data_IF_688990932091
#
_entry.id   IF_688990932091
#
_cell.length_a   1.000
_cell.length_b   1.000
_cell.length_c   1.000
_cell.angle_alpha   90.00
_cell.angle_beta   90.00
_cell.angle_gamma   90.00
#
_symmetry.space_group_name_H-M   'P 1'
#
loop_
_entity.id
_entity.type
_entity.pdbx_description
1 polymer ?
#
# COMPACT_ATOMS: atom_id res chain seq x y z
N UNK A 1 -7.15 11.22 11.17
CA UNK A 1 -6.83 10.02 11.93
C UNK A 1 -6.43 8.95 10.78
N UNK A 2 -5.61 8.53 10.61
CA UNK A 2 -4.95 6.97 9.50
C UNK A 2 -5.35 6.08 9.93
N UNK A 3 -6.03 5.93 9.04
CA UNK A 3 -7.19 4.34 8.76
C UNK A 3 -6.13 3.34 8.08
N UNK A 4 -5.90 2.02 8.90
CA UNK A 4 -4.67 1.09 8.48
C UNK A 4 -5.72 1.12 7.05
N UNK A 5 -6.55 0.42 6.74
CA UNK A 5 -7.66 -0.02 5.67
C UNK A 5 -7.54 0.71 4.88
N UNK A 6 -7.04 1.76 4.32
CA UNK A 6 -6.39 2.58 3.16
C UNK A 6 -4.90 2.25 2.49
N UNK A 7 -4.69 1.03 3.32
CA UNK A 7 -3.10 0.99 2.69
C UNK A 7 -2.98 -0.28 2.91
N UNK A 8 -3.52 -1.17 2.55
CA UNK A 8 -3.38 -2.71 1.92
C UNK A 8 -3.91 -3.24 0.31
N UNK A 9 -2.78 -3.24 -0.79
CA UNK A 9 -2.05 -4.42 -0.42
C UNK A 9 -0.62 -4.29 -0.81
N UNK A 10 -0.27 -2.89 -0.71
CA UNK A 10 1.34 -2.66 -0.99
C UNK A 10 2.27 -2.89 0.59
N UNK A 11 1.35 -3.42 1.37
CA UNK A 11 2.00 -3.60 2.86
C UNK A 11 2.62 -5.25 2.88
N UNK A 12 1.80 -6.14 2.31
CA UNK A 12 2.33 -7.81 2.27
C UNK A 12 3.93 -7.94 1.96
N UNK A 13 4.16 -7.08 0.62
CA UNK A 13 5.59 -6.97 0.13
C UNK A 13 6.60 -6.20 0.72
N UNK A 14 6.03 -5.33 1.76
CA UNK A 14 7.38 -4.20 2.35
C UNK A 14 7.23 -4.88 4.09
N UNK A 15 6.59 -5.77 4.49
CA UNK A 15 6.15 -6.60 5.65
C UNK A 15 7.38 -7.61 5.17
N UNK A 16 7.21 -8.67 4.59
CA UNK A 16 8.16 -9.16 4.62
C UNK A 16 9.52 -8.66 3.74
N UNK A 17 9.87 -8.28 3.10
CA UNK A 17 10.60 -7.54 2.83
C UNK A 17 11.12 -6.62 4.48
N UNK A 18 10.49 -5.89 5.30
CA UNK A 18 10.71 -5.06 6.29
C UNK A 18 11.62 -6.49 7.09
N UNK A 19 10.94 -8.02 7.08
CA UNK A 19 11.14 -8.67 8.22
C UNK A 19 12.32 -9.53 7.70
N UNK A 20 12.34 -9.87 6.48
CA UNK A 20 13.60 -10.78 5.85
C UNK A 20 15.10 -9.62 5.81
N UNK A 21 15.24 -8.27 6.10
CA UNK A 21 15.94 -7.04 6.01
C UNK A 21 16.44 -7.65 8.14
N UNK A 22 15.19 -7.75 8.61
CA UNK A 22 15.20 -7.82 10.25
C UNK A 22 16.19 -9.09 10.83
N UNK A 23 15.50 -10.24 10.03
CA UNK A 23 16.24 -11.34 9.93
C UNK A 23 17.83 -11.47 9.47
N UNK A 24 18.13 -11.02 8.36
CA UNK A 24 19.26 -10.94 8.12
C UNK A 24 20.37 -10.29 8.71
N UNK A 25 19.53 -9.37 9.62
CA UNK A 25 20.43 -8.36 10.78
C UNK A 25 20.75 -9.35 11.38
N UNK A 26 19.92 -9.98 12.12
CA UNK A 26 19.98 -10.39 13.11
C UNK A 26 20.75 -11.54 13.56
N UNK A 27 20.99 -12.86 12.37
CA UNK A 27 22.12 -13.40 11.58
C UNK A 27 23.00 -13.18 11.78
N UNK A 28 23.43 -11.74 11.28
CA UNK A 28 25.03 -11.14 11.02
C UNK A 28 25.17 -11.15 12.26
N UNK A 29 24.80 -11.14 13.69
CA UNK A 29 25.59 -11.15 15.11
C UNK A 29 25.75 -9.56 15.63
N UNK A 30 25.09 -8.66 14.45
CA UNK A 30 25.01 -7.05 15.45
C UNK A 30 24.28 -6.46 15.37
N UNK A 31 23.12 -7.21 15.92
CA UNK A 31 21.85 -6.63 16.30
C UNK A 31 21.00 -7.77 17.49
N UNK A 32 20.88 -7.75 18.46
CA UNK A 32 20.01 -8.55 19.00
C UNK A 32 18.28 -7.88 18.96
N UNK A 33 17.50 -8.58 18.69
CA UNK A 33 16.27 -8.27 18.37
C UNK A 33 15.48 -9.22 18.84
N UNK A 34 15.64 -9.31 20.55
CA UNK A 34 14.89 -10.14 21.55
C UNK A 34 13.58 -9.46 21.78
N UNK A 35 12.26 -9.37 22.48
CA UNK A 35 11.44 -8.60 23.15
C UNK A 35 11.94 -7.45 23.52
N UNK A 36 12.28 -6.06 23.35
CA UNK A 36 12.54 -5.37 23.26
C UNK A 36 11.71 -4.04 23.76
N UNK A 37 11.78 -3.37 24.82
CA UNK A 37 11.07 -2.56 24.85
C UNK A 37 10.61 -1.39 24.25
N UNK A 38 11.52 -1.33 23.04
CA UNK A 38 11.53 -0.34 21.72
C UNK A 38 11.23 -0.76 20.08
N UNK A 39 10.98 -0.25 19.55
CA UNK A 39 10.81 -0.64 18.25
C UNK A 39 12.01 -0.79 17.86
N UNK A 40 12.28 -2.25 16.54
CA UNK A 40 13.51 -2.78 15.83
C UNK A 40 13.98 -1.58 15.44
N UNK A 41 13.94 -0.55 14.98
CA UNK A 41 14.38 0.30 13.98
C UNK A 41 14.68 1.58 14.33
N UNK A 42 14.37 1.09 16.03
CA UNK A 42 15.45 2.67 16.62
C UNK A 42 16.46 2.05 17.04
N UNK A 43 16.75 0.51 17.61
CA UNK A 43 17.98 -0.08 17.64
C UNK A 43 18.87 -0.11 16.66
N UNK A 44 18.24 -0.17 15.56
CA UNK A 44 19.56 0.24 14.12
C UNK A 44 20.05 1.16 14.06
N UNK A 45 19.47 2.72 14.39
CA UNK A 45 19.70 4.17 14.22
C UNK A 45 20.58 4.33 15.55
N UNK A 46 21.88 3.81 15.34
CA UNK A 46 22.79 4.20 16.39
C UNK A 46 23.07 5.52 17.04
N UNK A 47 23.09 6.23 15.66
CA UNK A 47 23.62 7.77 15.51
C UNK A 47 22.35 8.69 15.73
N UNK A 48 21.00 7.87 15.56
CA UNK A 48 19.87 9.30 15.60
C UNK A 48 18.92 8.91 17.17
N UNK A 49 19.42 10.09 17.49
CA UNK A 49 18.35 10.29 18.91
C UNK A 49 16.76 10.45 17.84
N UNK A 50 15.89 9.23 18.59
CA UNK A 50 14.61 9.26 18.01
C UNK A 50 13.93 10.73 19.21
N UNK A 51 13.62 11.39 18.11
CA UNK A 51 12.55 12.51 19.08
C UNK A 51 11.49 11.54 20.27
N UNK A 52 11.74 11.17 20.96
CA UNK A 52 10.88 10.12 21.31
C UNK A 52 9.76 11.21 21.76
N UNK A 53 9.08 11.28 20.83
CA UNK A 53 7.40 12.04 21.19
C UNK A 53 6.91 11.33 22.63
N UNK A 54 6.48 11.68 23.55
CA UNK A 54 5.73 11.06 24.91
C UNK A 54 4.15 10.74 24.68
N UNK A 55 3.82 10.03 25.18
CA UNK A 55 2.75 9.66 24.53
C UNK A 55 1.35 10.29 24.87
N UNK A 56 1.73 11.99 25.02
CA UNK A 56 1.21 12.49 25.31
C UNK A 56 1.29 13.78 23.90
N UNK A 57 2.85 13.98 23.40
CA UNK A 57 3.26 14.60 22.50
C UNK A 57 2.45 14.38 21.10
N UNK A 58 1.48 14.17 20.32
CA UNK A 58 1.28 14.19 19.33
C UNK A 58 1.41 15.62 18.69
N UNK A 59 3.10 15.87 18.22
CA UNK A 59 3.28 16.61 16.89
C UNK A 59 2.95 15.40 16.02
N UNK A 60 2.02 15.46 15.18
CA UNK A 60 1.91 15.03 14.02
C UNK A 60 2.33 15.89 13.37
N UNK A 61 3.16 16.04 12.69
CA UNK A 61 4.08 17.32 11.74
C UNK A 61 3.08 17.64 10.69
N UNK A 62 3.08 18.77 10.66
CA UNK A 62 1.74 19.78 10.51
C UNK A 62 1.95 19.68 8.52
N UNK A 63 3.73 19.28 8.25
CA UNK A 63 3.93 18.94 6.63
C UNK A 63 3.77 17.43 6.65
N UNK A 64 3.72 16.52 7.86
CA UNK A 64 3.18 15.30 7.06
C UNK A 64 1.78 14.89 7.22
N UNK A 65 0.73 16.04 8.03
CA UNK A 65 -0.41 15.84 7.66
C UNK A 65 -0.85 16.76 6.48
N UNK A 66 -0.40 17.50 5.79
CA UNK A 66 -0.57 18.09 4.86
C UNK A 66 -0.38 17.23 3.75
N UNK A 67 0.76 16.89 3.81
CA UNK A 67 1.18 15.57 2.80
C UNK A 67 0.64 14.56 2.52
N UNK A 68 0.39 13.54 3.72
CA UNK A 68 -0.92 12.90 3.96
C UNK A 68 -2.59 13.14 3.40
N UNK A 69 -2.76 14.71 3.61
CA UNK A 69 -3.97 15.05 2.84
C UNK A 69 -4.20 15.16 1.33
N UNK A 70 -2.69 15.97 1.14
CA UNK A 70 -2.44 15.79 -0.36
C UNK A 70 -3.01 14.69 -1.30
N UNK A 71 -1.90 13.44 -0.49
CA UNK A 71 -1.70 12.12 -1.00
C UNK A 71 -3.45 11.55 -0.85
N UNK A 72 -4.06 11.53 -0.51
CA UNK A 72 -5.48 11.22 -0.29
C UNK A 72 -6.80 11.94 -1.30
N UNK A 73 -6.27 13.30 -1.28
CA UNK A 73 -7.28 14.28 -2.40
C UNK A 73 -6.88 13.55 -3.38
N UNK A 74 -5.73 13.61 -3.63
CA UNK A 74 -5.47 12.96 -5.38
C UNK A 74 -5.73 11.60 -5.68
N UNK A 75 -5.92 10.80 -4.46
CA UNK A 75 -5.90 9.50 -4.75
C UNK A 75 -7.46 9.57 -5.06
N UNK A 76 -8.46 10.29 -4.32
CA UNK A 76 -10.20 10.10 -4.24
C UNK A 76 -10.18 10.69 -6.07
N UNK A 77 -9.79 11.93 -6.06
CA UNK A 77 -9.76 12.56 -7.35
C UNK A 77 -9.24 11.63 -8.70
N UNK A 78 -8.30 10.75 -8.74
CA UNK A 78 -7.91 9.62 -9.69
C UNK A 78 -9.34 9.03 -9.61
N UNK A 79 -9.36 8.24 -8.45
CA UNK A 79 -10.78 7.44 -8.74
C UNK A 79 -12.08 7.70 -9.31
N UNK A 80 -12.28 8.88 -8.76
CA UNK A 80 -13.40 9.57 -8.82
C UNK A 80 -13.97 10.00 -10.41
N UNK A 81 -12.78 10.53 -10.76
CA UNK A 81 -12.67 10.97 -12.24
C UNK A 81 -12.50 9.82 -12.78
N UNK A 82 -11.65 8.61 -12.85
CA UNK A 82 -11.90 7.75 -13.56
C UNK A 82 -13.30 6.62 -13.67
N UNK A 83 -14.07 6.53 -12.70
CA UNK A 83 -15.27 5.89 -12.73
C UNK A 83 -16.38 6.80 -13.27
N UNK A 84 -15.88 8.55 -12.73
CA UNK A 84 -16.96 9.16 -13.90
C UNK A 84 -16.94 9.10 -15.08
N UNK A 85 -15.47 8.79 -15.97
CA UNK A 85 -15.35 8.57 -16.87
C UNK A 85 -15.95 7.13 -17.79
N UNK A 86 -16.17 5.93 -16.69
CA UNK A 86 -17.02 4.64 -16.70
C UNK A 86 -16.08 3.67 -18.20
N UNK A 87 -15.03 4.09 -18.34
CA UNK A 87 -13.93 2.80 -19.35
C UNK A 87 -14.08 1.72 -18.97
N UNK A 88 -15.06 0.77 -18.34
CA UNK A 88 -14.17 -0.41 -17.54
C UNK A 88 -13.77 -1.33 -18.77
N UNK A 89 -12.66 -1.97 -18.59
CA UNK A 89 -11.54 -3.26 -18.97
C UNK A 89 -11.72 -4.52 -18.80
N UNK A 90 -12.90 -4.74 -17.48
CA UNK A 90 -12.54 -6.09 -16.85
C UNK A 90 -13.66 -5.79 -16.04
N UNK A 91 -14.72 -6.97 -16.29
CA UNK A 91 -15.65 -7.52 -14.92
C UNK A 91 -15.29 -8.60 -14.29
N UNK A 92 -15.43 -8.92 -12.71
CA UNK A 92 -15.47 -9.96 -11.95
C UNK A 92 -16.46 -11.00 -12.41
N UNK A 93 -16.68 -11.73 -10.83
CA UNK A 93 -15.52 -11.73 -10.18
C UNK A 93 -13.95 -12.19 -10.75
N UNK A 94 -12.68 -11.74 -10.41
CA UNK A 94 -11.33 -12.22 -10.87
C UNK A 94 -11.20 -11.85 -9.49
N UNK A 95 -9.67 -13.15 -9.31
CA UNK A 95 -9.06 -12.87 -8.25
C UNK A 95 -7.89 -12.23 -8.28
N UNK A 96 -7.45 -11.20 -7.56
CA UNK A 96 -6.39 -10.54 -7.65
C UNK A 96 -5.16 -11.19 -7.55
N UNK A 97 -3.93 -11.49 -8.42
CA UNK A 97 -2.64 -11.99 -8.28
C UNK A 97 -1.59 -11.41 -7.78
N UNK A 98 -1.42 -9.83 -9.10
CA UNK A 98 -0.41 -8.89 -8.31
C UNK A 98 -0.75 -7.53 -9.46
N UNK A 99 0.00 -6.82 -8.54
CA UNK A 99 -0.30 -5.33 -9.20
C UNK A 99 1.22 -4.66 -9.26
N UNK A 100 1.12 -3.65 -9.61
CA UNK A 100 2.26 -2.68 -9.88
C UNK A 100 2.29 -1.72 -8.70
N UNK A 101 3.34 -2.01 -7.70
CA UNK A 101 3.18 -1.18 -6.24
C UNK A 101 3.76 0.51 -6.52
N UNK A 102 4.34 0.87 -8.21
CA UNK A 102 4.58 2.09 -8.57
C UNK A 102 3.52 3.07 -8.29
N UNK A 103 3.59 4.13 -7.04
CA UNK A 103 2.42 5.08 -7.66
C UNK A 103 1.51 3.98 -6.73
N UNK A 104 1.22 3.05 -6.07
CA UNK A 104 -0.22 2.26 -5.58
C UNK A 104 -0.55 3.01 -5.06
N UNK A 105 -2.17 3.04 -5.34
CA UNK A 105 -3.13 3.80 -3.80
C UNK A 105 -4.07 3.10 -3.60
N UNK A 106 -4.41 2.88 -2.47
CA UNK A 106 -5.57 1.93 -1.93
C UNK A 106 -6.94 3.23 -1.44
N UNK A 107 -7.81 3.17 -0.97
CA UNK A 107 -9.37 3.94 -1.17
C UNK A 107 -10.19 3.61 -0.86
N UNK A 108 -10.98 3.79 -0.10
CA UNK A 108 -12.22 3.19 -0.06
C UNK A 108 -12.72 2.01 -0.88
N UNK A 109 -11.85 0.79 -0.90
CA UNK A 109 -12.02 -0.34 -1.71
C UNK A 109 -11.92 -0.19 -2.92
N UNK A 110 -11.24 0.36 -3.70
CA UNK A 110 -10.18 0.81 -4.50
C UNK A 110 -8.86 0.83 -4.68
N UNK A 111 -8.06 0.25 -5.65
CA UNK A 111 -7.05 0.21 -6.00
C UNK A 111 -6.32 0.83 -7.11
N UNK A 112 -5.15 1.56 -6.91
CA UNK A 112 -4.96 1.65 -8.49
C UNK A 112 -3.21 1.06 -8.59
N UNK A 113 -2.87 0.60 -10.09
CA UNK A 113 -2.17 0.44 -10.97
C UNK A 113 -1.47 0.84 -11.82
N UNK A 114 -0.23 0.82 -11.77
CA UNK A 114 0.29 1.86 -13.29
C UNK A 114 1.15 0.65 -13.82
N UNK A 115 1.18 0.56 -15.67
CA UNK A 115 1.27 -0.53 -16.13
C UNK A 115 0.94 -1.70 -16.57
N UNK A 116 0.43 -2.38 -15.55
CA UNK A 116 -0.67 -3.43 -15.11
C UNK A 116 -0.82 -3.86 -14.33
N UNK A 117 -1.63 -5.15 -14.28
CA UNK A 117 -2.00 -6.05 -13.12
C UNK A 117 -2.24 -7.49 -13.38
N UNK A 118 -2.16 -8.39 -13.10
CA UNK A 118 -2.16 -9.86 -12.89
C UNK A 118 -3.27 -10.36 -12.32
N UNK A 119 -4.27 -11.02 -12.77
CA UNK A 119 -5.63 -11.57 -11.97
C UNK A 119 -5.65 -13.05 -12.91
N UNK A 120 -6.33 -13.96 -11.82
CA UNK A 120 -7.02 -15.32 -12.18
C UNK A 120 -8.16 -15.03 -12.96
N UNK A 121 -8.49 -15.95 -13.90
CA UNK A 121 -9.75 -16.07 -14.34
C UNK A 121 -10.16 -17.80 -14.44
N UNK A 122 -11.36 -18.67 -13.49
CA UNK A 122 -11.28 -19.87 -13.56
C UNK A 122 -9.80 -20.81 -13.84
N UNK A 123 -8.57 -20.23 -12.93
CA UNK A 123 -7.56 -20.57 -12.29
C UNK A 123 -6.63 -20.20 -13.30
N UNK A 124 -6.42 -20.02 -13.93
CA UNK A 124 -5.72 -18.84 -15.36
C UNK A 124 -5.02 -18.00 -14.97
N UNK A 125 -3.84 -17.55 -14.70
CA UNK A 125 -3.50 -16.19 -14.59
C UNK A 125 -3.27 -15.62 -15.53
N UNK A 126 -3.70 -14.06 -16.14
CA UNK A 126 -3.89 -13.21 -17.46
C UNK A 126 -3.44 -11.88 -16.78
N UNK A 127 -3.05 -11.43 -17.34
CA UNK A 127 -2.70 -9.77 -17.51
C UNK A 127 -3.14 -8.83 -17.98
N UNK A 128 -3.74 -7.21 -17.53
CA UNK A 128 -4.46 -6.49 -17.59
C UNK A 128 -3.01 -6.25 -17.97
N UNK A 129 -2.57 -5.38 -19.41
CA UNK A 129 -1.85 -3.90 -19.64
C UNK A 129 -2.50 -2.60 -19.61
N UNK A 130 -1.53 -1.86 -19.07
CA UNK A 130 -1.93 -0.16 -18.43
C UNK A 130 -2.61 0.14 -17.38
N UNK A 131 -2.58 1.27 -17.52
CA UNK A 131 -3.05 1.57 -15.82
C UNK A 131 -4.77 1.61 -15.68
N UNK A 132 -4.64 1.15 -14.14
CA UNK A 132 -5.92 0.59 -13.91
C UNK A 132 -6.59 1.28 -12.57
N UNK A 133 -7.84 1.26 -12.52
CA UNK A 133 -8.58 1.86 -10.83
C UNK A 133 -9.43 0.37 -11.01
N UNK A 134 -9.20 -0.35 -9.97
CA UNK A 134 -9.66 -1.48 -9.85
C UNK A 134 -10.71 -1.54 -8.47
N UNK A 135 -11.67 -1.50 -8.82
CA UNK A 135 -12.89 -2.05 -7.72
C UNK A 135 -12.92 -3.66 -7.06
N UNK A 136 -12.57 -3.60 -5.49
CA UNK A 136 -12.45 -4.47 -5.24
C UNK A 136 -13.53 -5.01 -4.04
N UNK A 137 -13.98 -5.66 -4.56
CA UNK A 137 -15.47 -6.85 -3.64
C UNK A 137 -14.89 -7.05 -2.42
N UNK A 138 -13.46 -7.62 -2.09
CA UNK A 138 -13.17 -7.52 -0.90
C UNK A 138 -11.35 -7.84 -1.39
N UNK A 139 -10.67 -8.35 -0.50
CA UNK A 139 -9.67 -8.37 0.05
C UNK A 139 -8.66 -8.97 -1.02
N UNK A 140 -9.70 -9.92 -1.66
CA UNK A 140 -9.08 -11.06 -3.09
C UNK A 140 -9.22 -10.92 -4.08
N UNK A 141 -10.76 -10.59 -4.31
CA UNK A 141 -11.56 -10.35 -5.00
C UNK A 141 -12.09 -8.93 -6.11
N UNK A 142 -11.42 -9.26 -7.34
CA UNK A 142 -11.59 -7.73 -8.06
C UNK A 142 -13.10 -8.20 -8.59
N UNK A 143 -13.90 -6.62 -8.46
CA UNK A 143 -15.42 -6.50 -9.12
C UNK A 143 -15.23 -5.96 -10.54
N UNK A 144 -14.88 -4.92 -10.65
CA UNK A 144 -14.51 -4.14 -11.88
C UNK A 144 -12.83 -3.38 -12.14
N UNK A 145 -12.35 -3.64 -12.71
CA UNK A 145 -11.54 -3.07 -13.64
C UNK A 145 -11.72 -2.17 -14.19
N UNK A 146 -11.10 -0.82 -14.25
CA UNK A 146 -11.44 0.61 -14.91
C UNK A 146 -10.16 1.08 -15.71
N UNK A 147 -10.42 1.67 -17.07
CA UNK A 147 -8.96 2.23 -17.36
C UNK A 147 -8.58 3.33 -17.14
N UNK A 148 -7.40 3.53 -16.21
CA UNK A 148 -7.20 4.80 -15.69
C UNK A 148 -6.90 6.13 -16.72
N UNK A 149 -7.60 7.11 -16.86
CA UNK A 149 -7.43 8.23 -17.93
C UNK A 149 -7.02 9.25 -17.23
N UNK A 150 -6.00 9.94 -17.50
CA UNK A 150 -5.11 10.96 -16.71
C UNK A 150 -5.68 12.17 -17.25
#
# INVERSE_FOLDING_TARGET
MIQPEYFFPIRISSYNTGALMIHAMRCADNYSFATSERPVIISVLKNITPKMFGPDNKIIDTEVEKALSAFNEESKNIIESTITHNDVALTGPLELDSLNIYDARCYKGFLTSRIGLLYKENGETKMFNGDAVIRMKNENTIDTVYRWVS
#
